data_IF_008574129286
#
_entry.id   IF_008574129286
#
_cell.length_a   1.000
_cell.length_b   1.000
_cell.length_c   1.000
_cell.angle_alpha   90.00
_cell.angle_beta   90.00
_cell.angle_gamma   90.00
#
_symmetry.space_group_name_H-M   'P 1'
#
loop_
_entity.id
_entity.type
_entity.pdbx_description
1 polymer ?
#
# COMPACT_ATOMS: atom_id res chain seq x y z
N UNK A 1 34.67 -21.03 -40.04
CA UNK A 1 34.35 -19.59 -39.61
C UNK A 1 33.22 -19.58 -39.06
N UNK A 2 32.17 -19.73 -40.32
CA UNK A 2 30.78 -19.51 -39.87
C UNK A 2 29.61 -20.24 -38.59
N UNK A 3 30.37 -21.51 -38.50
CA UNK A 3 30.32 -22.17 -37.63
C UNK A 3 30.48 -22.00 -36.21
N UNK A 4 31.96 -21.17 -35.83
CA UNK A 4 32.00 -20.24 -35.03
C UNK A 4 31.34 -19.06 -34.29
N UNK A 5 31.18 -18.51 -35.34
CA UNK A 5 30.20 -17.41 -35.45
C UNK A 5 29.19 -17.74 -34.59
N UNK A 6 28.06 -19.00 -34.67
CA UNK A 6 27.24 -19.12 -34.62
C UNK A 6 27.31 -19.71 -32.72
N UNK A 7 28.44 -20.12 -32.83
CA UNK A 7 28.67 -20.40 -31.39
C UNK A 7 28.80 -19.56 -30.64
N UNK A 8 29.83 -18.29 -30.52
CA UNK A 8 29.86 -17.58 -30.27
C UNK A 8 28.35 -16.56 -30.04
N UNK A 9 27.47 -16.23 -30.78
CA UNK A 9 26.77 -15.21 -30.74
C UNK A 9 25.48 -16.75 -29.79
N UNK A 10 25.52 -17.54 -29.95
CA UNK A 10 24.79 -18.38 -29.11
C UNK A 10 25.20 -18.12 -27.44
N UNK A 11 26.75 -18.19 -27.18
CA UNK A 11 27.19 -17.75 -25.83
C UNK A 11 26.94 -16.68 -25.38
N UNK A 12 26.88 -15.14 -25.84
CA UNK A 12 26.80 -14.26 -26.04
C UNK A 12 25.36 -13.72 -25.97
N UNK A 13 24.15 -14.55 -26.19
CA UNK A 13 23.30 -14.58 -26.11
C UNK A 13 22.74 -15.20 -24.94
N UNK A 14 23.37 -16.19 -24.10
CA UNK A 14 23.01 -17.00 -23.31
C UNK A 14 23.96 -16.33 -21.39
N UNK A 15 24.88 -15.55 -22.24
CA UNK A 15 25.42 -15.03 -21.16
C UNK A 15 24.67 -13.57 -20.94
N UNK A 16 24.45 -12.74 -21.66
CA UNK A 16 23.52 -11.44 -21.92
C UNK A 16 21.88 -11.62 -20.99
N UNK A 17 21.50 -13.35 -21.32
CA UNK A 17 20.08 -13.48 -20.56
C UNK A 17 20.59 -13.95 -18.98
N UNK A 18 21.46 -14.49 -18.78
CA UNK A 18 22.25 -14.62 -17.51
C UNK A 18 22.41 -13.29 -16.77
N UNK A 19 22.92 -12.32 -17.20
CA UNK A 19 23.65 -11.10 -16.76
C UNK A 19 22.49 -10.24 -16.58
N UNK A 20 21.16 -10.23 -17.54
CA UNK A 20 20.19 -9.63 -17.50
C UNK A 20 18.99 -10.05 -16.39
N UNK A 21 19.13 -11.11 -16.15
CA UNK A 21 18.48 -11.87 -15.04
C UNK A 21 19.43 -11.85 -13.67
N UNK A 22 20.33 -11.55 -13.27
CA UNK A 22 21.39 -11.49 -12.53
C UNK A 22 21.18 -9.85 -12.34
N UNK A 23 20.77 -9.09 -12.89
CA UNK A 23 20.04 -7.32 -12.62
C UNK A 23 18.81 -7.55 -12.19
N UNK A 24 18.21 -8.13 -12.45
CA UNK A 24 16.52 -8.46 -12.00
C UNK A 24 16.50 -8.80 -10.41
N UNK A 25 17.22 -9.70 -9.40
CA UNK A 25 17.31 -9.87 -8.54
C UNK A 25 18.54 -9.99 -7.63
N UNK A 26 18.75 -9.85 -6.40
CA UNK A 26 20.25 -9.81 -5.53
C UNK A 26 20.56 -10.56 -6.19
N UNK A 27 22.56 -10.52 -5.82
CA UNK A 27 23.28 -11.48 -6.45
C UNK A 27 23.05 -12.98 -5.20
N UNK A 28 22.45 -12.98 -4.35
CA UNK A 28 22.36 -13.86 -2.99
C UNK A 28 21.72 -14.55 -3.41
N UNK A 29 20.79 -14.69 -3.99
CA UNK A 29 19.51 -15.35 -4.09
C UNK A 29 20.08 -16.79 -5.44
N UNK A 30 19.84 -17.66 -4.74
CA UNK A 30 20.08 -18.88 -5.83
C UNK A 30 19.01 -19.39 -6.52
N UNK A 31 19.11 -19.64 -7.72
CA UNK A 31 17.71 -20.78 -8.41
C UNK A 31 18.06 -21.92 -7.39
N UNK A 32 18.50 -22.43 -7.12
CA UNK A 32 18.33 -23.66 -6.32
C UNK A 32 17.45 -23.30 -4.84
N UNK A 33 17.05 -22.30 -4.91
CA UNK A 33 16.47 -21.92 -3.32
C UNK A 33 15.02 -21.79 -3.88
N UNK A 34 14.67 -21.73 -5.14
CA UNK A 34 13.00 -21.27 -5.17
C UNK A 34 12.56 -22.01 -6.38
N UNK A 35 11.24 -22.17 -6.42
CA UNK A 35 10.98 -22.97 -7.65
C UNK A 35 10.20 -22.21 -8.30
N UNK A 36 10.24 -22.12 -9.51
CA UNK A 36 9.33 -20.95 -10.70
C UNK A 36 8.18 -21.61 -11.35
N UNK A 37 7.28 -20.58 -11.47
CA UNK A 37 6.14 -20.58 -12.00
C UNK A 37 4.91 -20.30 -10.84
N UNK A 38 3.78 -20.56 -11.41
CA UNK A 38 2.68 -19.89 -10.21
C UNK A 38 1.82 -20.18 -9.89
N UNK A 39 1.79 -21.38 -9.86
CA UNK A 39 1.03 -22.42 -9.05
C UNK A 39 1.79 -23.44 -8.14
N UNK A 40 1.39 -23.96 -6.94
CA UNK A 40 1.86 -24.03 -5.62
C UNK A 40 2.18 -25.77 -5.71
N UNK A 41 3.24 -26.46 -5.84
CA UNK A 41 3.31 -28.13 -6.29
C UNK A 41 3.42 -28.82 -5.31
N UNK A 42 4.53 -27.67 -4.32
CA UNK A 42 5.38 -28.56 -2.99
C UNK A 42 5.68 -27.08 -2.69
N UNK A 43 5.93 -27.72 -1.36
CA UNK A 43 6.75 -27.11 -0.26
C UNK A 43 7.52 -26.21 -0.40
N UNK A 44 8.23 -25.41 -1.26
CA UNK A 44 9.29 -24.47 -1.10
C UNK A 44 9.17 -22.68 -1.67
N UNK A 45 10.39 -22.24 -1.23
CA UNK A 45 10.25 -20.90 -1.78
C UNK A 45 9.73 -20.81 -3.35
N UNK A 46 8.60 -19.28 -3.97
CA UNK A 46 8.23 -19.90 -5.53
C UNK A 46 9.07 -18.67 -5.75
N UNK A 47 9.65 -18.51 -6.65
CA UNK A 47 10.18 -16.83 -7.49
C UNK A 47 8.65 -16.64 -8.89
N UNK A 48 8.03 -15.82 -8.69
CA UNK A 48 6.73 -15.78 -9.89
C UNK A 48 7.59 -14.50 -10.25
N UNK A 49 7.50 -14.26 -11.56
CA UNK A 49 7.33 -13.07 -12.82
C UNK A 49 6.19 -12.71 -12.78
N UNK A 50 6.58 -11.48 -12.65
CA UNK A 50 5.30 -10.45 -12.60
C UNK A 50 4.46 -10.85 -14.77
N UNK A 51 3.26 -10.77 -14.53
CA UNK A 51 2.95 -10.74 -16.12
C UNK A 51 2.80 -9.92 -17.18
N UNK A 52 3.50 -9.03 -16.39
CA UNK A 52 3.56 -8.03 -17.84
C UNK A 52 4.84 -6.68 -17.37
N UNK A 53 5.62 -6.77 -16.56
CA UNK A 53 6.60 -6.53 -16.49
C UNK A 53 8.01 -7.37 -16.02
N UNK A 54 9.45 -6.73 -15.63
CA UNK A 54 10.16 -7.22 -15.34
C UNK A 54 10.77 -7.26 -13.84
N UNK A 55 9.25 -6.98 -13.32
CA UNK A 55 9.50 -7.88 -11.57
C UNK A 55 9.38 -9.12 -11.40
N UNK A 56 9.73 -9.47 -9.84
CA UNK A 56 9.03 -10.79 -9.73
C UNK A 56 8.64 -10.57 -7.89
N UNK A 57 7.96 -11.32 -7.73
CA UNK A 57 7.64 -11.77 -6.38
C UNK A 57 8.26 -13.08 -5.81
N UNK A 58 8.78 -12.72 -4.67
CA UNK A 58 9.40 -14.45 -4.29
C UNK A 58 8.39 -14.19 -2.91
N UNK A 59 7.35 -15.62 -3.09
CA UNK A 59 7.00 -16.16 -2.25
C UNK A 59 7.53 -17.25 -0.98
N UNK A 60 7.43 -16.71 0.01
CA UNK A 60 8.03 -17.87 1.37
C UNK A 60 7.67 -19.25 1.90
N UNK A 61 8.20 -20.13 1.79
CA UNK A 61 7.73 -21.19 1.79
C UNK A 61 6.66 -21.30 3.41
N UNK A 62 7.16 -20.70 4.56
CA UNK A 62 6.93 -20.63 5.79
C UNK A 62 5.27 -19.89 5.81
N UNK A 63 4.52 -19.27 4.22
CA UNK A 63 3.12 -19.10 3.82
C UNK A 63 2.42 -20.22 3.39
N UNK A 64 3.15 -20.87 2.56
CA UNK A 64 2.53 -22.16 2.21
C UNK A 64 2.29 -23.08 3.61
N UNK A 65 0.87 -23.00 4.04
CA UNK A 65 -0.36 -23.67 5.20
C UNK A 65 -1.39 -23.80 5.22
N UNK A 66 -1.54 -24.64 5.74
CA UNK A 66 -3.63 -24.48 5.79
C UNK A 66 -4.39 -23.79 6.12
N UNK A 67 -3.62 -22.86 7.03
CA UNK A 67 -4.04 -21.83 7.31
C UNK A 67 -3.97 -20.15 6.33
N UNK A 68 -3.05 -20.20 5.28
CA UNK A 68 -2.48 -19.47 4.20
C UNK A 68 -2.71 -19.89 2.64
N UNK A 69 -1.38 -20.28 2.27
CA UNK A 69 -1.41 -20.78 0.86
C UNK A 69 -1.36 -22.50 0.84
N UNK A 70 -2.33 -22.81 0.39
CA UNK A 70 -2.34 -24.17 -0.12
C UNK A 70 -1.60 -24.54 -1.37
N UNK A 71 -1.35 -26.56 -1.40
CA UNK A 71 -1.38 -26.61 -2.55
C UNK A 71 -2.18 -26.73 -3.42
N UNK A 72 -1.53 -26.76 -4.69
CA UNK A 72 -3.14 -26.33 -5.71
C UNK A 72 -3.23 -24.65 -6.01
N UNK A 73 -2.66 -23.88 -5.27
CA UNK A 73 -3.24 -22.70 -5.54
C UNK A 73 -2.46 -21.96 -6.46
N UNK A 74 -3.05 -20.90 -7.03
CA UNK A 74 -2.15 -20.46 -8.16
C UNK A 74 -2.36 -18.94 -7.41
N UNK A 75 -1.20 -18.54 -7.85
CA UNK A 75 -0.51 -17.17 -7.49
C UNK A 75 -0.89 -16.25 -8.76
N UNK A 76 -1.39 -14.76 -8.66
CA UNK A 76 -1.38 -13.85 -9.31
C UNK A 76 -0.54 -12.77 -9.04
N UNK A 77 0.30 -12.64 -9.95
CA UNK A 77 1.45 -11.36 -9.60
C UNK A 77 1.29 -10.81 -11.48
N UNK A 78 0.97 -9.12 -10.76
CA UNK A 78 0.91 -8.40 -12.31
C UNK A 78 1.58 -6.95 -11.25
N UNK A 79 1.68 -6.07 -12.66
CA UNK A 79 1.41 -4.63 -12.21
C UNK A 79 0.26 -3.85 -12.67
N UNK A 80 -0.63 -3.10 -11.99
CA UNK A 80 -1.79 -2.93 -12.59
C UNK A 80 -1.44 -1.43 -12.98
N UNK A 81 -2.61 -0.54 -13.01
CA UNK A 81 -2.89 0.80 -12.94
C UNK A 81 -2.30 1.27 -11.93
N UNK A 82 -1.24 2.34 -11.91
CA UNK A 82 -0.45 2.82 -10.62
C UNK A 82 -1.36 3.79 -9.86
N UNK A 83 -1.33 3.75 -8.22
CA UNK A 83 -2.14 4.20 -7.41
C UNK A 83 -2.49 5.44 -7.60
N UNK A 84 -1.19 6.72 -8.15
CA UNK A 84 -1.37 7.83 -8.12
C UNK A 84 -1.97 8.56 -9.54
N UNK A 85 -2.74 7.09 -9.98
CA UNK A 85 -3.30 7.82 -11.27
C UNK A 85 -4.93 7.55 -11.32
N UNK A 86 -5.04 7.16 -10.45
CA UNK A 86 -6.54 6.91 -9.74
C UNK A 86 -7.53 7.88 -9.10
N UNK A 87 -7.95 8.26 -10.09
CA UNK A 87 -8.90 9.47 -9.33
C UNK A 87 -9.74 9.31 -7.32
N UNK A 88 -10.21 7.56 -7.79
CA UNK A 88 -10.68 7.68 -6.35
C UNK A 88 -9.80 7.21 -5.26
N UNK A 89 -8.48 7.49 -5.52
CA UNK A 89 -7.54 7.46 -4.49
C UNK A 89 -6.69 9.13 -4.14
N UNK A 90 -6.72 9.21 -2.76
CA UNK A 90 -6.08 10.38 -2.81
C UNK A 90 -5.13 10.34 -1.29
N UNK A 91 -4.01 10.77 -1.86
CA UNK A 91 -2.45 11.08 -1.13
C UNK A 91 -2.37 12.25 -0.61
N UNK A 92 -1.98 12.83 0.42
CA UNK A 92 -1.50 13.79 0.93
C UNK A 92 -0.31 14.79 -0.20
N UNK A 93 -0.63 16.16 -0.32
CA UNK A 93 -0.16 17.42 -1.44
C UNK A 93 1.43 16.41 -1.42
N UNK A 94 1.82 16.35 -2.15
CA UNK A 94 3.41 16.13 -3.28
C UNK A 94 3.82 14.83 -2.59
N UNK A 95 2.97 13.74 -2.65
CA UNK A 95 3.20 12.40 -2.59
C UNK A 95 3.55 11.60 -4.23
N UNK A 96 5.05 11.13 -4.00
CA UNK A 96 5.16 10.12 -4.91
C UNK A 96 5.46 9.56 -5.15
N UNK A 97 4.89 8.56 -6.01
CA UNK A 97 5.13 7.32 -7.06
C UNK A 97 6.67 6.91 -6.82
N UNK A 98 7.32 5.83 -6.22
CA UNK A 98 8.67 5.41 -6.07
C UNK A 98 8.79 4.28 -7.04
N UNK A 99 7.66 3.50 -6.85
CA UNK A 99 7.58 2.03 -7.59
C UNK A 99 6.32 1.81 -8.41
N UNK A 100 6.24 0.97 -9.49
CA UNK A 100 5.05 0.90 -10.24
C UNK A 100 3.77 0.08 -8.97
N UNK A 101 2.41 0.16 -9.19
CA UNK A 101 1.42 -0.80 -8.18
C UNK A 101 1.09 -2.34 -8.88
N UNK A 102 1.51 -3.16 -7.92
CA UNK A 102 1.64 -4.54 -8.13
C UNK A 102 0.00 -4.98 -7.69
N UNK A 103 -0.78 -5.87 -7.61
CA UNK A 103 -1.27 -7.04 -7.32
C UNK A 103 -1.07 -8.11 -6.87
N UNK A 104 -1.13 -8.35 -6.00
CA UNK A 104 -0.81 -10.03 -5.68
C UNK A 104 -2.08 -10.60 -4.70
N UNK A 105 -2.41 -11.69 -5.56
CA UNK A 105 -3.93 -12.28 -5.45
C UNK A 105 -3.14 -13.86 -5.19
N UNK A 106 -4.18 -15.07 -4.74
CA UNK A 106 -4.33 -15.84 -4.48
C UNK A 106 -5.67 -16.80 -5.38
N UNK A 107 -5.75 -17.55 -6.03
CA UNK A 107 -6.43 -18.26 -6.65
C UNK A 107 -6.63 -19.44 -5.53
N UNK A 108 -7.80 -19.66 -5.04
CA UNK A 108 -8.09 -21.04 -4.05
C UNK A 108 -9.59 -21.69 -5.71
N UNK A 109 -9.49 -22.74 -6.14
CA UNK A 109 -10.42 -23.68 -6.75
C UNK A 109 -11.33 -22.70 -7.52
N UNK A 110 -10.47 -21.74 -8.39
CA UNK A 110 -11.00 -20.30 -9.19
C UNK A 110 -11.51 -19.20 -8.62
N UNK A 111 -11.23 -19.35 -7.33
CA UNK A 111 -12.20 -18.02 -7.03
C UNK A 111 -10.26 -17.56 -6.24
N UNK A 112 -10.91 -15.58 -5.93
CA UNK A 112 -9.63 -15.06 -5.38
C UNK A 112 -9.97 -15.18 -3.53
N UNK A 113 -8.88 -15.40 -2.94
CA UNK A 113 -8.77 -15.51 -1.63
C UNK A 113 -8.64 -14.70 -0.80
N UNK A 114 -9.08 -13.67 0.24
CA UNK A 114 -8.41 -12.44 0.67
C UNK A 114 -7.67 -13.49 2.04
N UNK A 115 -6.33 -13.22 1.96
CA UNK A 115 -5.27 -13.59 3.07
C UNK A 115 -4.75 -12.54 3.75
N UNK A 116 -4.51 -12.24 5.10
CA UNK A 116 -3.44 -11.91 5.58
C UNK A 116 -2.81 -12.76 7.03
N UNK A 117 -1.24 -12.65 6.88
CA UNK A 117 -0.66 -12.96 7.20
C UNK A 117 0.25 -12.42 8.81
N UNK A 118 0.30 -12.60 9.93
CA UNK A 118 1.31 -12.07 10.59
C UNK A 118 2.61 -12.15 10.52
N UNK A 119 3.39 -13.01 9.66
CA UNK A 119 4.32 -12.92 8.58
C UNK A 119 4.51 -11.83 7.19
N UNK A 120 5.69 -11.89 7.15
CA UNK A 120 6.22 -11.80 5.30
C UNK A 120 5.46 -12.73 4.96
N UNK A 121 4.48 -12.98 4.03
CA UNK A 121 4.35 -13.54 3.06
C UNK A 121 5.32 -14.17 1.93
N UNK A 122 5.35 -12.94 1.49
CA UNK A 122 5.88 -12.38 -0.19
C UNK A 122 7.13 -11.34 0.25
N UNK A 123 8.20 -10.89 -0.71
CA UNK A 123 8.62 -9.53 -1.22
C UNK A 123 8.48 -9.68 -2.84
N UNK A 124 8.30 -8.23 -3.16
CA UNK A 124 8.29 -7.65 -4.38
C UNK A 124 9.36 -6.99 -4.67
N UNK A 125 9.80 -7.75 -5.84
CA UNK A 125 11.88 -7.53 -6.26
C UNK A 125 10.81 -6.47 -7.75
N UNK A 126 11.45 -5.17 -7.29
CA UNK A 126 10.67 -3.85 -8.86
C UNK A 126 12.16 -3.45 -8.91
N UNK A 127 12.02 -2.45 -9.77
CA UNK A 127 12.28 -0.87 -9.67
C UNK A 127 11.97 -0.06 -9.00
N UNK A 128 12.38 0.83 -8.14
CA UNK A 128 12.10 1.79 -7.04
C UNK A 128 13.17 2.72 -7.42
N UNK A 129 12.80 4.21 -7.35
CA UNK A 129 13.41 5.73 -7.41
C UNK A 129 13.66 5.75 -6.44
N UNK A 130 15.19 6.06 -5.95
CA UNK A 130 15.54 6.76 -4.85
C UNK A 130 15.00 7.92 -4.49
N UNK A 131 14.95 8.01 -3.11
CA UNK A 131 13.81 9.31 -2.00
C UNK A 131 15.06 9.68 -1.00
N UNK A 132 14.80 11.17 -0.82
CA UNK A 132 15.39 11.64 0.57
C UNK A 132 13.68 11.21 1.42
N UNK A 133 12.69 11.47 1.27
CA UNK A 133 11.71 11.39 1.69
C UNK A 133 11.57 10.01 2.11
N UNK A 134 10.32 10.15 3.52
CA UNK A 134 10.84 8.71 4.41
C UNK A 134 9.42 7.92 2.75
N UNK A 135 9.86 6.16 2.89
CA UNK A 135 8.82 5.43 2.28
C UNK A 135 7.97 4.41 2.74
N UNK A 136 6.96 4.86 1.99
CA UNK A 136 5.51 3.99 3.05
C UNK A 136 4.95 2.93 1.46
N UNK A 137 4.79 1.99 2.26
CA UNK A 137 3.97 0.89 1.67
C UNK A 137 2.86 1.20 1.49
N UNK A 138 2.33 1.68 0.42
CA UNK A 138 0.90 1.91 -0.03
C UNK A 138 0.16 0.57 -0.17
N UNK A 139 -1.17 0.27 0.51
CA UNK A 139 -1.96 -0.62 0.31
C UNK A 139 -3.20 -0.40 0.02
N UNK A 140 -4.07 -0.91 -1.10
CA UNK A 140 -5.35 -1.19 -0.75
C UNK A 140 -6.41 -2.18 -0.59
N UNK A 141 -7.01 -2.36 0.70
CA UNK A 141 -7.70 -3.44 0.65
C UNK A 141 -8.70 -3.07 1.87
N UNK A 142 -9.81 -2.99 1.14
CA UNK A 142 -11.42 -1.96 1.37
C UNK A 142 -10.53 -0.14 1.91
N UNK A 143 -9.46 -0.20 2.65
CA UNK A 143 -8.88 0.98 3.01
C UNK A 143 -7.53 1.75 2.23
N UNK A 144 -7.48 2.74 2.27
CA UNK A 144 -5.89 3.14 1.38
C UNK A 144 -5.14 2.87 3.15
N UNK A 145 -4.05 1.92 3.03
CA UNK A 145 -3.26 2.70 3.82
C UNK A 145 -1.62 2.58 3.43
N UNK A 146 -0.99 3.60 4.48
CA UNK A 146 0.28 3.31 4.23
C UNK A 146 0.91 3.43 5.58
N UNK A 147 1.92 2.13 5.03
CA UNK A 147 2.87 1.99 6.12
C UNK A 147 4.17 2.19 6.00
N UNK A 148 5.27 2.93 7.22
CA UNK A 148 6.00 2.83 6.94
C UNK A 148 7.00 1.80 6.39
N UNK A 149 8.34 2.14 5.66
CA UNK A 149 8.88 0.94 4.93
C UNK A 149 10.35 1.02 5.00
N UNK A 150 11.39 1.08 4.72
CA UNK A 150 12.45 0.65 4.30
C UNK A 150 13.13 -0.13 3.08
N UNK A 151 12.59 0.21 1.64
CA UNK A 151 12.87 -0.93 0.90
C UNK A 151 15.04 -1.17 1.12
N UNK A 152 14.87 -2.03 0.74
CA UNK A 152 16.24 -3.31 0.73
C UNK A 152 17.01 -2.97 -0.89
N UNK A 153 18.14 -2.32 -1.10
CA UNK A 153 18.23 -1.63 -2.38
C UNK A 153 19.02 -2.94 -2.71
N UNK A 154 19.38 -3.73 -3.80
CA UNK A 154 20.43 -4.41 -4.18
C UNK A 154 21.41 -3.47 -5.44
N UNK A 155 20.74 -2.92 -6.20
CA UNK A 155 21.20 -2.06 -7.28
C UNK A 155 20.47 -0.65 -6.91
N UNK A 156 21.44 0.61 -7.70
CA UNK A 156 21.43 1.59 -8.05
C UNK A 156 19.64 2.31 -7.99
N UNK A 157 18.73 0.90 -8.94
CA UNK A 157 17.57 1.47 -9.00
C UNK A 157 16.67 0.30 -8.59
N UNK A 158 16.80 -0.70 -7.85
CA UNK A 158 16.12 -1.74 -7.93
C UNK A 158 16.10 -2.48 -6.17
N UNK A 159 15.26 -3.06 -5.98
CA UNK A 159 14.93 -3.38 -4.00
C UNK A 159 14.40 -4.02 -4.41
N UNK A 160 14.02 -4.62 -2.77
CA UNK A 160 13.02 -5.30 -2.31
C UNK A 160 11.94 -5.03 -1.33
N UNK A 161 10.83 -5.09 -1.28
CA UNK A 161 10.32 -5.43 0.07
C UNK A 161 9.00 -5.96 0.65
N UNK A 162 8.90 -6.51 1.79
CA UNK A 162 8.14 -7.18 2.13
C UNK A 162 6.48 -7.27 1.95
N UNK A 163 5.57 -7.85 2.06
CA UNK A 163 4.02 -7.92 1.85
C UNK A 163 3.83 -9.31 2.70
N UNK A 164 2.23 -9.03 3.74
CA UNK A 164 2.07 -9.75 4.03
C UNK A 164 0.51 -10.62 4.13
N UNK A 165 -0.15 -9.96 3.42
CA UNK A 165 -1.44 -9.91 2.55
C UNK A 165 -1.48 -9.68 1.04
N UNK A 166 -2.86 -10.64 1.01
CA UNK A 166 -3.22 -9.90 -0.98
C UNK A 166 -3.67 -8.90 -0.56
N UNK A 167 -3.09 -8.31 -2.36
CA UNK A 167 -4.04 -6.70 -2.19
C UNK A 167 -3.18 -5.99 -3.58
N UNK A 168 -3.22 -4.80 -3.55
CA UNK A 168 -2.64 -3.74 -4.88
C UNK A 168 -0.99 -3.38 -3.84
N UNK A 169 -0.13 -2.97 -4.26
CA UNK A 169 0.85 -2.40 -3.29
C UNK A 169 1.97 -1.78 -3.92
N UNK A 170 2.08 -0.41 -3.73
CA UNK A 170 2.86 -0.15 -4.39
C UNK A 170 3.87 1.22 -3.20
N UNK A 171 5.28 1.71 -3.51
CA UNK A 171 6.17 2.40 -2.62
C UNK A 171 5.56 3.86 -3.19
N UNK A 172 5.32 5.00 -2.13
CA UNK A 172 4.96 6.09 -2.46
C UNK A 172 6.29 6.45 -1.13
N UNK A 173 6.67 7.99 -1.59
CA UNK A 173 7.55 8.92 -0.78
C UNK A 173 6.49 9.94 -0.53
N UNK A 174 6.28 9.71 0.98
CA UNK A 174 5.20 10.51 1.65
C UNK A 174 5.99 11.36 2.27
N UNK A 175 5.75 13.29 1.87
CA UNK A 175 6.87 14.11 2.93
C UNK A 175 5.82 14.18 4.36
N UNK A 176 6.81 14.17 5.31
CA UNK A 176 6.49 14.55 6.53
C UNK A 176 5.55 15.83 6.72
N UNK A 177 4.29 16.33 6.85
CA UNK A 177 3.93 17.60 6.91
C UNK A 177 3.15 17.53 8.42
N UNK A 178 3.15 18.37 9.28
CA UNK A 178 2.77 18.67 10.33
C UNK A 178 0.86 19.08 10.26
N UNK A 179 0.43 19.54 9.41
CA UNK A 179 -0.61 19.42 8.87
C UNK A 179 -0.92 19.49 7.46
N UNK A 180 -1.16 17.77 7.25
CA UNK A 180 -1.45 17.43 6.05
C UNK A 180 -2.58 17.95 5.16
N UNK A 181 -3.32 17.76 4.24
CA UNK A 181 -4.44 18.44 3.47
C UNK A 181 -4.47 17.87 2.14
N UNK A 182 -5.55 17.51 1.85
CA UNK A 182 -6.36 16.64 0.68
C UNK A 182 -7.35 17.86 0.21
N UNK A 183 -7.25 17.72 -1.02
CA UNK A 183 -8.99 18.03 -1.59
C UNK A 183 -8.45 16.87 -2.41
N UNK A 184 -10.39 17.44 -2.94
CA UNK A 184 -11.20 16.09 -3.72
C UNK A 184 -12.39 16.77 -4.58
N UNK A 185 -12.73 16.98 -5.45
CA UNK A 185 -13.60 17.76 -6.40
C UNK A 185 -14.55 16.44 -7.51
N UNK A 186 -14.17 15.03 -7.02
CA UNK A 186 -14.87 14.57 -8.04
C UNK A 186 -15.94 13.72 -7.67
N UNK A 187 -16.37 13.14 -8.17
CA UNK A 187 -18.29 12.35 -7.67
C UNK A 187 -18.28 10.97 -7.32
N UNK A 188 -17.18 9.99 -7.97
CA UNK A 188 -16.88 8.64 -8.02
C UNK A 188 -16.39 8.00 -6.07
N UNK A 189 -16.42 7.08 -5.74
CA UNK A 189 -16.03 6.08 -4.40
C UNK A 189 -14.35 7.14 -4.33
N UNK A 190 -14.17 7.67 -3.02
CA UNK A 190 -13.23 8.20 -3.00
C UNK A 190 -11.70 7.71 -1.98
N UNK A 191 -11.17 6.95 -1.75
CA UNK A 191 -10.41 6.34 -0.68
C UNK A 191 -9.15 7.48 -0.07
N UNK A 192 -9.08 7.89 0.55
CA UNK A 192 -8.13 8.85 1.24
C UNK A 192 -7.18 8.54 2.28
N UNK A 193 -5.72 9.05 1.89
CA UNK A 193 -5.03 8.51 3.11
C UNK A 193 -3.88 9.94 3.74
N UNK A 194 -4.16 10.22 5.09
CA UNK A 194 -3.26 11.45 5.42
C UNK A 194 -2.23 10.56 6.43
N UNK A 195 -1.24 11.34 6.41
CA UNK A 195 -0.09 11.04 7.55
C UNK A 195 0.73 12.56 8.11
N UNK A 196 0.55 12.60 9.26
CA UNK A 196 1.50 13.38 9.80
C UNK A 196 2.98 13.32 10.31
N UNK A 197 3.57 14.32 10.72
CA UNK A 197 4.87 13.90 11.07
C UNK A 197 5.37 13.19 12.30
N UNK A 198 3.80 13.25 13.07
CA UNK A 198 4.03 11.97 14.16
C UNK A 198 3.81 10.66 13.70
N UNK A 199 3.89 10.30 12.69
CA UNK A 199 3.61 8.90 12.14
C UNK A 199 1.70 8.59 12.41
N UNK A 200 0.64 9.56 13.17
CA UNK A 200 -0.60 9.28 12.93
C UNK A 200 -0.80 9.14 11.84
N UNK A 201 -2.07 7.62 11.23
CA UNK A 201 -2.31 7.85 9.90
C UNK A 201 -3.85 8.25 9.92
N UNK A 202 -4.71 8.77 9.46
CA UNK A 202 -5.94 8.85 8.70
C UNK A 202 -6.41 8.32 7.49
N UNK A 203 -7.08 7.06 7.67
CA UNK A 203 -7.81 6.97 5.90
C UNK A 203 -9.18 6.78 6.24
N UNK A 204 -9.71 7.83 5.41
CA UNK A 204 -11.07 7.90 5.00
C UNK A 204 -11.65 7.25 3.51
N UNK A 205 -12.87 6.96 4.09
CA UNK A 205 -13.42 6.35 2.53
C UNK A 205 -15.07 7.11 2.59
N UNK A 206 -15.26 8.09 1.42
CA UNK A 206 -16.44 8.79 0.69
C UNK A 206 -16.63 7.35 -0.29
N UNK A 207 -18.15 6.88 0.18
CA UNK A 207 -18.76 6.34 -1.15
C UNK A 207 -19.29 7.45 -2.02
N UNK A 208 -19.59 7.30 -3.03
CA UNK A 208 -19.70 8.05 -4.42
C UNK A 208 -21.59 8.65 -4.44
N UNK A 209 -21.87 8.47 -3.08
CA UNK A 209 -23.33 8.93 -3.27
C UNK A 209 -22.44 10.65 -2.44
N UNK A 210 -21.90 10.21 -1.33
CA UNK A 210 -21.32 11.08 -0.40
C UNK A 210 -20.91 12.14 -1.63
N UNK A 211 -19.65 12.00 -2.05
CA UNK A 211 -19.01 12.71 -3.23
C UNK A 211 -19.42 13.63 -4.20
N UNK A 212 -20.71 12.70 -4.86
CA UNK A 212 -21.74 13.40 -5.37
C UNK A 212 -22.52 14.62 -4.86
N UNK A 213 -22.53 14.88 -3.38
CA UNK A 213 -23.64 15.80 -2.95
C UNK A 213 -22.43 16.73 -2.23
N UNK A 214 -21.55 16.42 -1.33
CA UNK A 214 -20.56 16.54 -0.78
C UNK A 214 -19.85 18.24 -1.60
N UNK A 215 -19.71 17.53 -3.08
CA UNK A 215 -19.39 18.63 -4.08
C UNK A 215 -17.32 18.79 -3.34
N UNK A 216 -17.26 20.08 -3.31
CA UNK A 216 -15.24 19.79 -2.84
C UNK A 216 -15.40 19.52 -1.75
N UNK A 217 -14.34 18.26 -1.67
CA UNK A 217 -13.96 17.50 -0.02
C UNK A 217 -13.21 18.06 0.42
N UNK A 218 -12.30 18.59 1.09
CA UNK A 218 -11.21 19.47 1.96
C UNK A 218 -10.67 18.56 3.08
N UNK A 219 -10.02 17.56 3.59
CA UNK A 219 -9.84 16.91 4.58
C UNK A 219 -8.35 17.70 5.17
N UNK A 220 -8.29 17.92 6.36
CA UNK A 220 -7.16 18.10 7.30
C UNK A 220 -6.76 17.70 8.03
N UNK A 221 -5.36 17.17 8.85
CA UNK A 221 -5.03 16.57 9.95
C UNK A 221 -4.93 17.80 10.59
N UNK A 222 -5.28 18.37 11.93
CA UNK A 222 -5.02 19.62 12.70
C UNK A 222 -4.00 19.62 14.02
N UNK A 223 -2.97 19.84 14.46
CA UNK A 223 -2.18 19.80 15.34
C UNK A 223 -3.10 19.83 16.73
N UNK A 224 -4.20 21.00 16.57
CA UNK A 224 -5.23 21.23 17.71
C UNK A 224 -6.27 21.77 17.21
N UNK A 225 -7.09 21.66 18.29
CA UNK A 225 -8.97 22.17 18.09
C UNK A 225 -8.94 23.92 17.62
N UNK A 226 -9.18 24.40 16.99
CA UNK A 226 -9.50 25.48 16.67
C UNK A 226 -10.11 26.67 18.10
N UNK A 227 -10.71 26.04 18.92
CA UNK A 227 -11.09 26.06 20.00
C UNK A 227 -10.78 25.73 21.13
N UNK A 228 -9.38 25.40 20.81
CA UNK A 228 -9.06 24.45 22.14
C UNK A 228 -8.96 25.38 23.49
N UNK A 229 -8.45 26.36 23.41
CA UNK A 229 -8.28 27.44 24.91
C UNK A 229 -9.52 27.91 25.26
N UNK A 230 -10.61 27.74 24.32
CA UNK A 230 -12.03 27.64 25.02
C UNK A 230 -12.60 26.24 25.69
N UNK A 231 -12.25 25.44 24.90
CA UNK A 231 -12.65 23.54 25.74
C UNK A 231 -11.73 23.79 27.27
N UNK A 232 -10.40 24.14 27.01
CA UNK A 232 -9.74 24.13 27.94
C UNK A 232 -10.06 25.09 29.24
N UNK A 233 -10.51 26.21 29.16
CA UNK A 233 -11.09 26.94 30.00
C UNK A 233 -12.69 26.53 30.78
N UNK A 234 -13.61 26.04 29.90
CA UNK A 234 -14.76 25.06 30.63
C UNK A 234 -14.18 23.85 30.73
N UNK A 235 -13.32 23.17 30.19
CA UNK A 235 -13.01 21.88 31.24
C UNK A 235 -11.41 21.08 31.22
N UNK A 236 -10.93 22.18 32.30
CA UNK A 236 -9.30 21.90 32.50
C UNK A 236 -8.09 20.64 31.76
N UNK A 237 -9.54 20.01 32.37
CA UNK A 237 -8.67 18.44 32.34
C UNK A 237 -9.00 17.72 30.79
N UNK A 238 -9.72 18.49 30.08
CA UNK A 238 -9.86 17.91 28.65
C UNK A 238 -8.96 17.22 28.01
N UNK A 239 -8.75 15.73 27.97
CA UNK A 239 -8.06 14.91 26.97
C UNK A 239 -8.38 15.02 25.96
N UNK A 240 -7.69 15.48 24.66
CA UNK A 240 -7.80 16.07 22.95
C UNK A 240 -6.98 14.44 22.98
N UNK A 241 -7.48 13.55 22.18
CA UNK A 241 -6.89 12.35 21.31
C UNK A 241 -6.32 13.36 19.87
N UNK A 242 -5.17 13.20 19.71
CA UNK A 242 -4.42 13.45 18.20
C UNK A 242 -4.67 12.47 17.57
N UNK A 243 -4.34 12.75 15.91
CA UNK A 243 -4.71 13.80 15.67
C UNK A 243 -6.32 14.12 15.10
N UNK A 244 -6.43 15.74 15.43
CA UNK A 244 -7.85 16.46 14.76
C UNK A 244 -8.21 16.06 13.60
N UNK A 245 -9.21 15.51 13.18
CA UNK A 245 -9.38 15.68 11.72
C UNK A 245 -10.60 16.68 10.92
N UNK A 246 -10.19 17.53 10.05
CA UNK A 246 -10.88 19.03 9.46
C UNK A 246 -11.46 18.05 8.54
N UNK A 247 -13.11 18.05 8.46
CA UNK A 247 -13.54 17.80 7.11
C UNK A 247 -14.29 18.42 6.49
N UNK A 248 -14.29 19.13 5.94
CA UNK A 248 -14.94 20.39 5.06
C UNK A 248 -15.67 20.12 3.86
N UNK A 249 -16.98 20.48 3.51
CA UNK A 249 -17.57 20.61 2.25
C UNK A 249 -18.17 21.16 1.70
N UNK A 250 -18.58 21.25 0.32
CA UNK A 250 -18.68 22.53 -0.39
C UNK A 250 -20.01 22.61 -0.17
N UNK A 251 -21.17 21.77 0.47
CA UNK A 251 -22.43 21.59 0.48
C UNK A 251 -23.06 21.13 1.87
N UNK A 252 -23.79 21.41 2.87
CA UNK A 252 -24.52 20.62 3.51
C UNK A 252 -24.48 19.62 2.79
N UNK A 253 -24.73 18.06 4.11
CA UNK A 253 -24.91 17.24 3.82
C UNK A 253 -25.44 16.38 4.99
N UNK A 254 -27.11 16.06 4.33
CA UNK A 254 -27.87 15.37 5.80
C UNK A 254 -28.32 14.00 5.92
N UNK A 255 -27.89 13.44 4.92
CA UNK A 255 -28.53 11.84 4.47
C UNK A 255 -27.38 10.93 4.47
N UNK A 256 -26.26 11.40 4.22
CA UNK A 256 -24.70 10.66 3.45
C UNK A 256 -23.86 10.44 4.40
N UNK A 257 -23.14 9.50 4.54
CA UNK A 257 -21.92 8.86 5.61
C UNK A 257 -20.52 8.85 5.04
N UNK A 258 -19.76 9.36 5.56
CA UNK A 258 -18.29 8.84 5.72
C UNK A 258 -17.69 7.72 7.07
N UNK A 259 -17.01 7.08 6.25
CA UNK A 259 -16.44 6.33 7.09
C UNK A 259 -14.73 6.59 7.06
N UNK A 260 -14.28 6.88 8.90
CA UNK A 260 -13.07 7.82 9.19
C UNK A 260 -12.49 6.35 9.81
N UNK A 261 -11.61 5.98 9.71
CA UNK A 261 -10.11 4.83 10.18
C UNK A 261 -9.17 5.95 10.55
N UNK A 262 -9.22 5.60 12.12
CA UNK A 262 -7.63 6.07 12.71
C UNK A 262 -7.00 4.99 13.44
N UNK A 263 -5.30 5.76 12.61
CA UNK A 263 -4.46 4.82 13.18
C UNK A 263 -3.11 5.26 13.71
N UNK A 264 -3.51 4.77 14.79
CA UNK A 264 -2.48 5.73 16.34
C UNK A 264 -1.44 5.27 16.72
N UNK A 265 -0.14 5.63 16.16
CA UNK A 265 1.41 4.77 16.41
C UNK A 265 1.49 5.08 17.90
N UNK A 266 0.87 5.50 18.86
CA UNK A 266 1.13 6.61 19.88
C UNK A 266 0.57 6.18 21.15
N UNK A 267 -0.14 5.67 21.25
CA UNK A 267 -1.05 5.27 22.59
C UNK A 267 -1.44 3.88 23.07
N UNK A 268 -1.06 3.37 23.88
CA UNK A 268 -1.45 1.86 24.04
C UNK A 268 -2.81 1.24 24.09
N UNK A 269 -3.98 2.16 24.00
CA UNK A 269 -5.37 1.63 24.60
C UNK A 269 -6.28 1.94 23.22
N UNK A 270 -5.94 2.88 22.00
CA UNK A 270 -6.33 2.84 21.06
C UNK A 270 -6.12 2.01 19.57
N UNK A 271 -5.70 1.15 19.46
CA UNK A 271 -5.21 0.75 18.18
C UNK A 271 -5.58 0.75 16.97
N UNK A 272 -7.25 0.70 17.22
CA UNK A 272 -7.89 0.57 15.96
C UNK A 272 -9.49 1.67 16.68
N UNK A 273 -9.62 2.03 15.93
CA UNK A 273 -10.73 3.10 16.08
C UNK A 273 -12.30 3.25 14.84
N UNK A 274 -13.15 2.93 14.71
CA UNK A 274 -13.75 3.10 13.46
C UNK A 274 -14.68 4.61 14.11
N UNK A 275 -14.90 5.54 13.73
CA UNK A 275 -15.86 6.58 13.49
C UNK A 275 -16.96 6.99 12.46
N UNK A 276 -18.06 7.05 12.89
CA UNK A 276 -18.93 7.37 11.82
C UNK A 276 -19.42 8.98 11.91
N UNK A 277 -19.44 9.64 11.12
CA UNK A 277 -19.48 11.15 11.28
C UNK A 277 -21.16 11.34 10.67
N UNK A 278 -21.94 12.37 11.53
CA UNK A 278 -22.92 12.44 10.82
C UNK A 278 -23.27 14.07 11.07
N UNK A 279 -24.23 14.70 10.55
CA UNK A 279 -24.26 16.34 10.90
C UNK A 279 -24.76 16.36 12.21
N UNK A 280 -24.73 15.72 13.32
CA UNK A 280 -25.26 16.21 14.26
C UNK A 280 -24.83 14.45 15.49
N UNK A 281 -24.04 14.17 15.08
CA UNK A 281 -23.66 12.84 16.18
C UNK A 281 -22.64 11.96 15.69
N UNK A 282 -21.87 11.79 16.60
CA UNK A 282 -20.65 10.91 16.26
C UNK A 282 -20.78 9.60 16.99
N UNK A 283 -20.78 8.72 16.16
CA UNK A 283 -20.35 7.07 16.81
C UNK A 283 -19.11 6.71 16.49
N UNK A 284 -18.65 5.78 17.60
CA UNK A 284 -17.46 4.73 17.16
C UNK A 284 -17.55 3.52 18.24
N UNK A 285 -16.93 2.79 17.11
CA UNK A 285 -16.93 1.39 18.04
C UNK A 285 -15.43 0.72 17.59
N UNK A 286 -15.03 -0.27 18.33
CA UNK A 286 -13.90 -0.92 18.07
C UNK A 286 -13.54 -2.49 17.41
#
# INVERSE_FOLDING_TARGET
MRRIFFFLLLIVLLASCNLRENLLLPPEISAADYQTGNTIKVYSDYLIKAANDDSYLMLHKESIADELIHLGDEIVFRKVKTFAMRDSLGFQNNAEAKSNTYQFGVIRSGTIIDLIASINMAEIYTEIKPSSDPFYLVSFNYYLQANPINPTYYNKCRAYFPISATGEYALLSIPEEDNPTLQHSGRDNFYAVLLNNTGAQVAVNFPAAYTSMAGNITIRLKDNLTDYNKLTAYYPNAAISYPVVELQTEKAIGNCLAYLRILNAGKGFFSRQWIHLSENSVYSWS
#
